data_IF_113561428712
#
_entry.id   IF_113561428712
#
_cell.length_a   1.000
_cell.length_b   1.000
_cell.length_c   1.000
_cell.angle_alpha   90.00
_cell.angle_beta   90.00
_cell.angle_gamma   90.00
#
_symmetry.space_group_name_H-M   'P 1'
#
loop_
_entity.id
_entity.type
_entity.pdbx_description
1 polymer ?
#
# COMPACT_ATOMS: atom_id res chain seq x y z
N UNK A 1 -55.16 -21.57 43.43
CA UNK A 1 -55.79 -22.04 42.36
C UNK A 1 -55.36 -23.53 41.74
N UNK A 2 -55.20 -24.81 43.20
CA UNK A 2 -54.60 -25.97 42.96
C UNK A 2 -55.75 -26.96 43.23
N UNK A 3 -56.51 -27.20 42.04
CA UNK A 3 -57.69 -28.12 42.98
C UNK A 3 -58.68 -28.77 41.72
N UNK A 4 -58.02 -28.98 40.49
CA UNK A 4 -58.82 -29.73 39.57
C UNK A 4 -57.61 -30.44 38.36
N UNK A 5 -56.98 -31.14 38.76
CA UNK A 5 -56.34 -32.30 38.19
C UNK A 5 -56.23 -33.53 39.18
N UNK A 6 -56.85 -33.96 39.98
CA UNK A 6 -56.67 -34.73 40.98
C UNK A 6 -58.06 -35.80 40.70
N UNK A 7 -58.69 -35.60 39.71
CA UNK A 7 -59.72 -37.04 39.48
C UNK A 7 -59.30 -37.64 38.19
N UNK A 8 -58.57 -37.41 37.36
CA UNK A 8 -57.66 -38.75 36.27
C UNK A 8 -56.80 -39.02 36.37
N UNK A 9 -56.23 -39.50 37.54
CA UNK A 9 -54.93 -40.50 37.77
C UNK A 9 -55.20 -41.97 38.36
N UNK A 10 -56.83 -41.87 38.81
CA UNK A 10 -57.05 -43.57 39.14
C UNK A 10 -58.01 -44.40 38.38
N UNK A 11 -57.94 -44.12 37.47
CA UNK A 11 -59.33 -45.20 36.28
C UNK A 11 -58.41 -45.88 35.15
N UNK A 12 -57.20 -45.64 35.02
CA UNK A 12 -56.23 -46.01 34.05
C UNK A 12 -55.04 -46.79 34.30
N UNK A 13 -55.21 -47.93 35.04
CA UNK A 13 -54.11 -49.04 34.95
C UNK A 13 -52.96 -48.92 34.30
N UNK A 14 -51.97 -49.10 34.90
CA UNK A 14 -50.72 -49.54 34.30
C UNK A 14 -51.10 -50.91 33.53
N UNK A 15 -51.14 -51.51 32.62
CA UNK A 15 -50.79 -52.84 32.11
C UNK A 15 -49.93 -52.61 30.83
N UNK A 16 -48.80 -53.32 31.43
CA UNK A 16 -47.43 -53.41 30.90
C UNK A 16 -46.93 -54.49 31.34
N UNK A 17 -46.79 -55.76 30.87
CA UNK A 17 -46.02 -56.99 30.64
C UNK A 17 -46.04 -57.35 32.28
N UNK A 18 -46.16 -58.74 32.45
CA UNK A 18 -46.48 -59.64 33.56
C UNK A 18 -47.50 -60.88 33.01
N UNK A 19 -46.66 -61.62 32.12
CA UNK A 19 -47.56 -63.16 31.95
C UNK A 19 -48.26 -63.69 33.34
N UNK A 20 -49.45 -63.82 33.18
CA UNK A 20 -50.04 -64.23 34.33
C UNK A 20 -51.52 -64.77 33.41
N UNK A 21 -51.78 -66.04 33.33
CA UNK A 21 -52.64 -66.41 32.80
C UNK A 21 -53.83 -66.47 34.05
N UNK A 22 -54.64 -66.18 34.36
CA UNK A 22 -55.44 -65.83 35.43
C UNK A 22 -56.95 -65.81 34.95
N UNK A 23 -57.46 -66.53 34.28
CA UNK A 23 -59.21 -66.58 33.93
C UNK A 23 -60.22 -65.85 35.06
N UNK A 24 -59.98 -65.76 36.15
CA UNK A 24 -60.74 -65.29 37.58
C UNK A 24 -60.69 -64.46 38.10
N UNK A 25 -60.39 -63.00 37.86
CA UNK A 25 -60.37 -61.73 38.64
C UNK A 25 -61.81 -61.53 38.88
N UNK A 26 -62.47 -61.54 39.86
CA UNK A 26 -63.58 -61.30 40.19
C UNK A 26 -64.03 -59.98 40.87
N UNK A 27 -63.37 -58.77 39.88
CA UNK A 27 -63.42 -57.72 39.83
C UNK A 27 -64.09 -56.96 38.35
N UNK A 28 -64.24 -57.66 37.31
CA UNK A 28 -64.09 -57.82 36.46
C UNK A 28 -65.93 -57.46 36.20
N UNK A 29 -66.38 -56.30 36.11
CA UNK A 29 -68.34 -56.03 35.89
C UNK A 29 -68.00 -56.50 34.48
N UNK A 30 -68.99 -57.04 34.12
CA UNK A 30 -69.60 -57.38 32.93
C UNK A 30 -70.14 -55.99 31.95
N UNK A 31 -69.07 -55.36 30.84
CA UNK A 31 -69.86 -54.42 30.38
C UNK A 31 -70.73 -55.05 29.47
N UNK A 32 -71.88 -55.09 29.94
CA UNK A 32 -73.76 -55.67 29.31
C UNK A 32 -74.14 -54.48 28.44
N UNK A 33 -73.65 -53.79 27.39
CA UNK A 33 -73.97 -53.08 26.06
C UNK A 33 -74.88 -53.58 26.04
N UNK A 34 -76.11 -52.08 25.97
CA UNK A 34 -77.88 -52.18 25.53
C UNK A 34 -77.20 -52.56 23.46
N UNK A 35 -78.28 -52.99 22.87
CA UNK A 35 -78.37 -53.20 21.37
C UNK A 35 -77.96 -52.57 21.02
N UNK A 36 -78.15 -51.12 21.37
CA UNK A 36 -77.96 -49.79 20.39
C UNK A 36 -76.63 -49.62 20.71
N UNK A 37 -76.12 -49.72 21.80
CA UNK A 37 -74.44 -49.27 22.16
C UNK A 37 -74.05 -50.27 21.31
N UNK A 38 -74.18 -51.89 21.15
CA UNK A 38 -73.49 -52.68 20.37
C UNK A 38 -73.07 -52.29 19.15
N UNK A 39 -73.98 -51.64 18.79
CA UNK A 39 -74.45 -51.38 16.71
C UNK A 39 -73.58 -50.13 16.73
N UNK A 40 -73.58 -49.22 17.84
CA UNK A 40 -72.89 -48.18 17.21
C UNK A 40 -71.06 -48.85 17.76
N UNK A 41 -70.68 -49.24 18.76
CA UNK A 41 -69.69 -50.14 18.57
C UNK A 41 -69.20 -50.42 17.77
N UNK A 42 -70.00 -51.60 16.84
CA UNK A 42 -69.37 -52.30 15.64
C UNK A 42 -69.23 -50.95 14.14
N UNK A 43 -70.15 -49.83 14.54
CA UNK A 43 -70.17 -49.00 13.49
C UNK A 43 -68.86 -48.10 13.85
N UNK A 44 -68.30 -47.61 14.92
CA UNK A 44 -67.37 -46.91 15.04
C UNK A 44 -66.11 -47.89 14.82
N UNK A 45 -65.99 -49.18 15.08
CA UNK A 45 -64.65 -50.07 14.53
C UNK A 45 -64.62 -50.04 13.36
N UNK A 46 -66.01 -50.17 12.22
CA UNK A 46 -66.03 -49.93 11.01
C UNK A 46 -65.35 -48.49 10.18
N UNK A 47 -65.86 -47.48 10.82
CA UNK A 47 -65.13 -46.18 10.97
C UNK A 47 -63.94 -46.20 11.28
N UNK A 48 -63.28 -46.64 12.17
CA UNK A 48 -61.91 -46.44 12.79
C UNK A 48 -60.85 -47.40 11.82
N UNK A 49 -61.68 -48.81 11.65
CA UNK A 49 -61.07 -49.31 10.51
C UNK A 49 -60.87 -48.73 9.12
N UNK A 50 -61.71 -48.11 8.36
CA UNK A 50 -61.96 -47.32 7.37
C UNK A 50 -60.53 -45.89 7.81
N UNK A 51 -60.68 -45.11 8.36
CA UNK A 51 -59.64 -44.00 8.51
C UNK A 51 -58.56 -44.49 8.56
N UNK A 52 -58.23 -45.80 9.77
CA UNK A 52 -56.58 -46.46 9.42
C UNK A 52 -55.88 -46.75 8.26
N UNK A 53 -57.31 -47.30 7.68
CA UNK A 53 -56.91 -47.84 6.03
C UNK A 53 -56.41 -46.14 5.31
N UNK A 54 -57.43 -45.02 5.30
CA UNK A 54 -56.64 -44.36 5.01
C UNK A 54 -55.37 -43.50 4.65
N UNK A 55 -55.53 -42.95 6.50
CA UNK A 55 -53.99 -43.38 7.19
C UNK A 55 -53.33 -43.62 6.38
N UNK A 56 -53.19 -45.31 6.36
CA UNK A 56 -52.24 -45.81 5.89
C UNK A 56 -51.68 -45.57 4.27
N UNK A 57 -52.92 -45.47 3.82
CA UNK A 57 -52.47 -45.06 2.09
C UNK A 57 -52.06 -43.79 1.95
N UNK A 58 -52.44 -42.46 2.76
CA UNK A 58 -51.69 -41.08 2.72
C UNK A 58 -50.12 -40.98 3.21
N UNK A 59 -49.65 -42.39 4.16
CA UNK A 59 -48.33 -42.67 5.05
C UNK A 59 -47.70 -43.53 3.58
N UNK A 60 -48.40 -43.96 2.54
CA UNK A 60 -47.45 -44.91 1.61
C UNK A 60 -47.41 -43.73 0.38
N UNK A 61 -48.38 -42.82 0.67
CA UNK A 61 -48.15 -41.54 -0.34
C UNK A 61 -46.69 -40.25 0.10
N UNK A 62 -47.00 -40.26 1.33
CA UNK A 62 -46.06 -39.15 1.18
C UNK A 62 -44.74 -39.71 1.51
N UNK A 63 -43.73 -38.90 0.97
CA UNK A 63 -42.42 -39.74 1.42
C UNK A 63 -42.15 -39.37 2.89
N UNK A 64 -40.89 -41.06 3.24
CA UNK A 64 -40.29 -40.85 4.93
C UNK A 64 -40.18 -39.22 5.02
N UNK A 65 -40.12 -38.46 6.33
CA UNK A 65 -39.67 -37.45 6.95
C UNK A 65 -38.45 -36.92 6.86
N UNK A 66 -37.65 -38.33 6.56
CA UNK A 66 -36.17 -38.25 6.47
C UNK A 66 -35.33 -38.29 5.28
N UNK A 67 -36.03 -37.83 4.16
CA UNK A 67 -35.55 -38.07 2.81
C UNK A 67 -34.15 -37.13 2.82
N UNK A 68 -34.03 -36.04 3.46
CA UNK A 68 -32.61 -35.33 3.45
C UNK A 68 -31.62 -36.01 4.44
N UNK A 69 -32.08 -37.26 5.17
CA UNK A 69 -30.74 -37.61 5.77
C UNK A 69 -30.78 -39.40 5.11
N UNK A 70 -31.61 -39.95 4.11
CA UNK A 70 -31.62 -41.30 3.42
C UNK A 70 -30.81 -40.70 1.79
N UNK A 71 -30.31 -38.96 1.73
CA UNK A 71 -29.67 -39.07 0.86
C UNK A 71 -28.39 -37.96 1.39
N UNK A 72 -27.70 -38.76 2.15
CA UNK A 72 -26.18 -38.24 2.34
C UNK A 72 -25.49 -37.58 1.49
N UNK A 73 -25.59 -38.06 -0.17
CA UNK A 73 -24.86 -37.26 -0.52
C UNK A 73 -25.12 -36.08 -1.84
N UNK A 74 -26.85 -35.84 -1.32
CA UNK A 74 -26.94 -34.59 -1.41
C UNK A 74 -27.05 -34.05 -0.60
N UNK A 75 -26.98 -33.98 0.34
CA UNK A 75 -27.01 -33.59 1.37
C UNK A 75 -25.71 -32.55 1.75
N UNK A 76 -24.54 -33.47 1.65
CA UNK A 76 -23.00 -33.84 1.25
C UNK A 76 -22.97 -32.43 0.74
N UNK A 77 -23.28 -32.21 -0.93
CA UNK A 77 -23.33 -31.87 -2.27
C UNK A 77 -23.67 -30.65 -1.93
N UNK A 78 -24.96 -30.14 -1.02
CA UNK A 78 -25.39 -29.15 -0.63
C UNK A 78 -24.15 -28.08 0.16
N UNK A 79 -24.38 -28.74 1.20
CA UNK A 79 -23.03 -28.51 2.07
C UNK A 79 -21.61 -27.71 1.90
N UNK A 80 -21.55 -28.94 0.64
CA UNK A 80 -20.40 -28.53 -0.20
C UNK A 80 -20.09 -26.82 -1.42
N UNK A 81 -21.24 -27.07 -2.23
CA UNK A 81 -21.65 -25.99 -2.36
C UNK A 81 -22.50 -24.80 -1.63
N UNK A 82 -22.83 -24.58 -0.76
CA UNK A 82 -22.85 -23.56 0.45
C UNK A 82 -21.58 -23.13 1.01
N UNK A 83 -20.93 -24.11 0.95
CA UNK A 83 -19.23 -23.78 1.67
C UNK A 83 -18.16 -23.14 0.50
N UNK A 84 -18.12 -23.39 -0.75
CA UNK A 84 -17.74 -23.29 -2.19
C UNK A 84 -18.11 -21.73 -2.06
N UNK A 85 -19.64 -21.27 -2.14
CA UNK A 85 -20.13 -20.21 -2.51
C UNK A 85 -19.55 -19.12 -1.66
N UNK A 86 -19.78 -19.47 -0.21
CA UNK A 86 -18.90 -18.73 0.72
C UNK A 86 -17.46 -18.30 1.19
N UNK A 87 -16.70 -19.33 0.57
CA UNK A 87 -15.58 -19.10 0.26
C UNK A 87 -15.21 -18.38 -0.75
N UNK A 88 -15.88 -18.23 -2.21
CA UNK A 88 -15.63 -17.74 -2.94
C UNK A 88 -16.43 -15.81 -3.21
N UNK A 89 -16.94 -15.77 -1.85
CA UNK A 89 -17.79 -14.63 -1.45
C UNK A 89 -16.64 -13.67 -0.86
N UNK A 90 -16.24 -14.24 0.13
CA UNK A 90 -15.00 -14.47 1.23
C UNK A 90 -13.88 -14.16 0.28
N UNK A 91 -13.27 -14.91 -0.41
CA UNK A 91 -12.45 -14.50 -1.63
C UNK A 91 -12.75 -13.08 -2.23
N UNK A 92 -13.61 -12.74 -2.64
CA UNK A 92 -13.99 -11.86 -3.76
C UNK A 92 -14.24 -10.15 -2.58
N UNK A 93 -14.65 -10.46 -1.78
CA UNK A 93 -14.69 -9.60 -0.48
C UNK A 93 -13.43 -8.80 -0.35
N UNK A 94 -12.78 -9.98 0.21
CA UNK A 94 -10.66 -9.29 0.13
C UNK A 94 -10.17 -8.76 -0.66
N UNK A 95 -10.19 -9.48 -2.00
CA UNK A 95 -9.96 -8.76 -3.28
C UNK A 95 -10.59 -7.29 -3.49
N UNK A 96 -11.90 -7.22 -3.01
CA UNK A 96 -12.20 -5.77 -2.99
C UNK A 96 -11.49 -4.66 -2.21
N UNK A 97 -11.86 -5.33 -1.05
CA UNK A 97 -10.85 -4.37 0.19
C UNK A 97 -9.25 -4.24 -0.24
N UNK A 98 -9.01 -5.32 -0.40
CA UNK A 98 -7.51 -4.86 -1.00
C UNK A 98 -7.46 -3.70 -1.90
N UNK A 99 -8.19 -3.92 -3.10
CA UNK A 99 -7.91 -3.23 -4.17
C UNK A 99 -8.53 -1.70 -3.62
N UNK A 100 -9.38 -1.33 -2.96
CA UNK A 100 -10.08 -0.61 -2.28
C UNK A 100 -8.30 0.68 -1.67
N UNK A 101 -7.92 -0.75 -1.05
CA UNK A 101 -6.60 0.24 -0.16
C UNK A 101 -5.54 0.16 -0.75
N UNK A 102 -5.41 -0.04 -1.67
CA UNK A 102 -4.20 -0.22 -3.15
C UNK A 102 -4.79 1.54 -3.93
N UNK A 103 -6.41 1.34 -3.99
CA UNK A 103 -6.91 2.63 -4.73
C UNK A 103 -6.33 3.79 -3.78
N UNK A 104 -6.73 3.84 -2.43
CA UNK A 104 -6.31 4.92 -1.42
C UNK A 104 -4.80 5.36 -1.17
N UNK A 105 -3.97 4.32 -1.14
CA UNK A 105 -2.60 4.27 -0.96
C UNK A 105 -2.50 5.20 -2.28
N UNK A 106 -2.57 4.85 -3.48
CA UNK A 106 -2.19 5.32 -4.99
C UNK A 106 -2.73 7.37 -4.97
N UNK A 107 -3.98 7.32 -4.90
CA UNK A 107 -4.49 8.71 -4.26
C UNK A 107 -4.14 9.32 -3.40
N UNK A 108 -3.11 8.97 -2.19
CA UNK A 108 -2.67 9.35 -1.23
C UNK A 108 -0.89 9.88 -1.70
N UNK A 109 -0.44 8.81 -2.62
CA UNK A 109 1.01 8.93 -3.28
C UNK A 109 1.06 9.87 -4.01
N UNK A 110 -0.37 10.10 -5.18
CA UNK A 110 -0.18 11.06 -6.32
C UNK A 110 -0.44 12.94 -5.44
N UNK A 111 -1.15 12.36 -4.26
CA UNK A 111 -1.63 14.24 -3.95
C UNK A 111 -0.35 14.40 -3.20
N UNK A 112 0.83 13.49 -2.62
CA UNK A 112 2.17 13.67 -2.58
C UNK A 112 3.16 14.74 -3.04
N UNK A 113 2.61 14.04 -4.40
CA UNK A 113 3.94 13.96 -5.56
C UNK A 113 2.86 15.14 -6.48
N UNK A 114 1.78 15.56 -6.25
CA UNK A 114 1.29 16.79 -6.85
C UNK A 114 1.55 18.29 -6.14
N UNK A 115 1.36 17.78 -4.58
CA UNK A 115 2.47 18.64 -3.92
C UNK A 115 3.66 19.01 -3.81
N UNK A 116 5.07 17.94 -4.36
CA UNK A 116 5.99 18.19 -4.80
C UNK A 116 6.19 18.84 -6.05
N UNK A 117 5.54 18.86 -6.93
CA UNK A 117 5.47 19.35 -8.33
C UNK A 117 5.11 20.87 -7.70
N UNK A 118 4.20 21.30 -7.31
CA UNK A 118 3.82 22.46 -7.05
C UNK A 118 5.21 23.35 -6.20
N UNK A 119 5.21 22.62 -5.38
CA UNK A 119 6.67 23.09 -4.22
C UNK A 119 7.55 23.52 -5.34
N UNK A 120 8.15 22.63 -6.35
CA UNK A 120 8.82 22.60 -7.34
C UNK A 120 9.00 24.05 -8.64
N UNK A 121 7.51 23.54 -8.71
CA UNK A 121 6.87 25.10 -9.41
C UNK A 121 7.30 26.49 -8.97
N UNK A 122 7.16 26.46 -7.56
CA UNK A 122 7.40 27.46 -7.03
C UNK A 122 8.56 28.05 -7.19
N UNK A 123 9.24 27.01 -6.24
CA UNK A 123 11.13 27.01 -6.71
C UNK A 123 11.70 27.66 -8.37
N UNK A 124 10.47 27.04 -9.20
CA UNK A 124 11.59 27.79 -10.24
C UNK A 124 11.17 28.77 -10.69
N UNK A 125 9.98 29.53 -10.38
CA UNK A 125 9.12 31.11 -10.29
C UNK A 125 10.46 31.35 -9.52
N UNK A 126 10.37 31.31 -8.94
CA UNK A 126 11.24 32.12 -7.55
C UNK A 126 12.92 32.24 -8.29
N UNK A 127 13.22 31.22 -8.52
CA UNK A 127 14.89 31.46 -9.18
C UNK A 127 14.65 31.68 -10.62
N UNK A 128 13.33 31.97 -11.48
CA UNK A 128 13.24 32.45 -12.79
C UNK A 128 13.47 34.14 -12.54
N UNK A 129 12.36 34.48 -11.71
CA UNK A 129 12.83 36.08 -11.42
C UNK A 129 14.01 36.32 -10.13
N UNK A 130 14.30 35.88 -9.63
CA UNK A 130 16.54 36.00 -8.95
C UNK A 130 17.10 36.30 -10.19
N UNK A 131 17.04 35.26 -11.15
CA UNK A 131 18.00 35.25 -12.73
C UNK A 131 17.49 37.00 -13.59
N UNK A 132 16.04 36.86 -13.63
CA UNK A 132 16.06 38.49 -14.56
C UNK A 132 15.76 40.12 -13.52
N UNK A 133 16.31 39.27 -12.03
CA UNK A 133 16.74 40.70 -11.05
C UNK A 133 18.22 40.96 -11.51
N UNK A 134 18.78 39.87 -11.63
CA UNK A 134 20.44 39.74 -11.79
C UNK A 134 20.73 40.54 -12.88
N UNK A 135 19.94 39.64 -13.92
CA UNK A 135 20.29 40.42 -15.13
C UNK A 135 20.22 41.66 -15.68
N UNK A 136 19.21 42.14 -15.18
CA UNK A 136 19.07 43.57 -14.99
C UNK A 136 20.01 44.06 -14.18
N UNK A 137 20.24 43.67 -12.89
CA UNK A 137 21.64 44.67 -12.49
C UNK A 137 22.83 44.36 -13.33
N UNK A 138 23.00 43.55 -13.88
CA UNK A 138 24.44 43.49 -14.80
C UNK A 138 24.27 44.24 -15.86
N UNK A 139 23.05 44.48 -16.53
CA UNK A 139 23.26 45.98 -17.42
C UNK A 139 22.73 47.11 -16.85
N UNK A 140 22.50 47.42 -16.06
CA UNK A 140 23.02 48.96 -14.79
C UNK A 140 24.45 48.62 -14.80
N UNK A 141 25.23 47.51 -14.34
CA UNK A 141 26.80 47.53 -14.41
C UNK A 141 27.68 47.34 -15.68
N UNK A 142 27.31 47.34 -16.64
CA UNK A 142 27.55 47.62 -17.70
C UNK A 142 27.15 49.06 -18.07
N UNK A 143 26.12 49.53 -18.13
CA UNK A 143 26.21 50.85 -18.90
C UNK A 143 27.14 51.48 -17.72
N UNK A 144 27.03 51.34 -16.32
CA UNK A 144 28.00 52.23 -15.81
C UNK A 144 29.40 51.97 -16.09
N UNK A 145 29.68 51.01 -16.27
CA UNK A 145 30.94 50.74 -17.29
C UNK A 145 31.09 51.28 -18.06
N UNK A 146 30.25 51.77 -18.88
CA UNK A 146 30.44 52.23 -20.25
C UNK A 146 30.52 53.71 -19.59
N UNK A 147 29.82 54.13 -19.23
CA UNK A 147 30.14 56.06 -18.58
C UNK A 147 31.67 56.06 -18.34
N UNK A 148 32.05 54.92 -17.26
CA UNK A 148 33.59 55.48 -16.58
C UNK A 148 34.66 55.39 -17.96
N UNK A 149 34.11 54.20 -18.74
CA UNK A 149 35.24 54.34 -19.79
C UNK A 149 35.28 55.47 -20.29
N UNK A 150 34.10 56.19 -20.95
CA UNK A 150 33.98 57.97 -21.51
C UNK A 150 34.90 58.12 -20.75
N UNK A 151 34.25 58.71 -19.22
CA UNK A 151 35.10 59.53 -18.44
C UNK A 151 36.37 59.73 -18.11
N UNK A 152 37.06 58.16 -17.95
CA UNK A 152 38.58 57.40 -18.55
C UNK A 152 39.02 58.11 -19.55
N UNK A 153 38.50 58.07 -20.37
CA UNK A 153 38.74 58.29 -22.08
C UNK A 153 39.40 60.07 -22.17
N UNK A 154 38.28 60.95 -21.26
CA UNK A 154 38.08 62.37 -21.35
C UNK A 154 39.36 62.69 -20.31
N UNK A 155 39.21 62.17 -19.63
CA UNK A 155 40.49 62.60 -18.57
C UNK A 155 42.13 61.91 -18.81
N UNK A 156 42.30 61.22 -19.53
CA UNK A 156 43.27 60.81 -20.74
C UNK A 156 44.01 61.90 -21.39
N UNK A 157 42.90 62.10 -22.55
CA UNK A 157 42.84 63.21 -23.34
C UNK A 157 43.32 64.06 -22.49
N UNK A 158 42.49 65.26 -21.60
CA UNK A 158 42.55 66.50 -20.90
C UNK A 158 44.51 66.14 -20.52
N UNK A 159 44.61 64.95 -19.85
CA UNK A 159 46.29 64.70 -19.44
C UNK A 159 47.27 64.59 -20.30
N UNK A 160 46.89 64.17 -21.54
CA UNK A 160 48.05 63.77 -22.32
C UNK A 160 48.15 65.47 -23.07
N UNK A 161 46.77 66.04 -23.33
CA UNK A 161 46.96 68.07 -23.71
C UNK A 161 48.25 68.61 -22.72
N UNK A 162 48.22 68.35 -21.26
CA UNK A 162 48.72 69.11 -20.54
C UNK A 162 50.31 68.61 -20.52
N UNK A 163 50.54 67.29 -21.22
CA UNK A 163 51.88 67.00 -20.95
C UNK A 163 52.43 67.53 -22.70
N UNK A 164 51.89 67.35 -23.46
CA UNK A 164 51.69 67.90 -25.35
C UNK A 164 52.02 69.49 -25.00
N UNK A 165 51.50 69.80 -23.83
CA UNK A 165 51.82 71.70 -23.78
C UNK A 165 53.35 71.37 -22.34
N UNK A 166 53.38 70.94 -21.86
CA UNK A 166 54.53 70.94 -21.01
C UNK A 166 55.70 70.30 -21.95
N UNK A 167 55.34 69.11 -22.47
CA UNK A 167 56.70 68.65 -23.29
C UNK A 167 56.98 69.84 -24.49
N UNK A 168 56.99 70.65 -24.35
CA UNK A 168 57.21 72.37 -25.45
C UNK A 168 57.81 73.31 -24.20
N UNK A 169 58.18 72.78 -22.90
CA UNK A 169 58.72 73.06 -21.77
C UNK A 169 59.97 72.73 -20.83
N UNK A 170 60.11 71.57 -21.21
CA UNK A 170 60.73 70.74 -20.36
C UNK A 170 61.51 69.95 -21.41
N UNK A 171 62.29 70.40 -22.47
CA UNK A 171 63.74 70.14 -22.68
C UNK A 171 65.06 70.32 -21.45
N UNK A 172 64.77 70.88 -20.65
CA UNK A 172 65.62 71.86 -19.71
C UNK A 172 65.69 71.05 -18.03
N UNK A 173 65.56 70.11 -18.25
CA UNK A 173 65.66 69.19 -16.25
C UNK A 173 65.78 67.67 -16.20
N UNK A 174 66.63 67.37 -17.30
CA UNK A 174 67.08 66.07 -16.95
C UNK A 174 68.16 66.40 -15.32
N UNK A 175 67.91 66.25 -14.33
CA UNK A 175 68.42 64.98 -13.43
C UNK A 175 67.72 65.27 -11.80
N UNK A 176 67.45 64.27 -12.03
CA UNK A 176 66.65 63.35 -10.05
C UNK A 176 66.47 61.96 -10.63
N UNK A 177 67.13 61.66 -11.32
CA UNK A 177 67.52 59.84 -11.47
C UNK A 177 67.68 59.15 -10.73
N UNK A 178 67.22 59.24 -9.39
CA UNK A 178 67.96 57.92 -8.38
C UNK A 178 66.57 57.88 -7.28
N UNK A 179 65.34 58.55 -6.92
CA UNK A 179 64.22 58.47 -6.24
C UNK A 179 63.42 57.62 -6.78
N UNK A 180 63.16 57.77 -8.32
CA UNK A 180 61.94 57.21 -8.93
C UNK A 180 61.92 55.26 -9.42
N UNK A 181 63.26 55.11 -9.33
CA UNK A 181 63.72 53.63 -9.46
C UNK A 181 63.59 52.55 -8.43
N UNK A 182 63.24 52.76 -6.95
CA UNK A 182 62.66 52.33 -5.73
C UNK A 182 61.26 52.11 -5.89
N UNK A 183 60.36 52.75 -6.10
CA UNK A 183 58.91 53.01 -5.89
C UNK A 183 58.72 51.87 -7.42
N UNK A 184 59.41 52.48 -7.93
CA UNK A 184 58.91 51.24 -9.67
C UNK A 184 59.04 49.99 -8.92
N UNK A 185 59.99 49.50 -7.97
CA UNK A 185 60.69 48.24 -7.99
C UNK A 185 59.63 48.01 -7.09
N UNK A 186 58.78 48.30 -5.67
CA UNK A 186 58.41 48.12 -5.10
C UNK A 186 56.76 48.05 -5.73
N UNK A 187 56.66 48.61 -6.78
CA UNK A 187 55.23 48.82 -7.43
C UNK A 187 55.18 46.74 -8.19
N UNK A 188 56.25 46.99 -9.31
CA UNK A 188 56.55 45.14 -9.32
C UNK A 188 56.55 44.37 -8.36
N UNK A 189 57.24 44.48 -7.60
CA UNK A 189 57.43 43.67 -6.33
C UNK A 189 56.10 42.70 -5.68
N UNK A 190 55.18 44.39 -5.16
CA UNK A 190 53.56 44.21 -5.30
C UNK A 190 52.68 43.51 -6.38
N UNK A 191 53.12 43.77 -7.40
CA UNK A 191 52.06 43.04 -8.64
C UNK A 191 52.93 42.05 -8.48
N UNK A 192 53.76 41.66 -8.55
CA UNK A 192 54.73 39.85 -8.56
C UNK A 192 54.04 39.04 -7.30
N UNK A 193 53.74 39.83 -6.32
CA UNK A 193 53.35 39.17 -4.79
C UNK A 193 52.20 39.39 -5.31
N UNK A 194 51.28 39.77 -5.86
CA UNK A 194 49.38 39.54 -5.72
C UNK A 194 49.63 38.26 -7.10
N UNK A 195 50.24 38.02 -8.29
CA UNK A 195 50.22 37.05 -9.41
C UNK A 195 50.49 35.99 -8.67
N UNK A 196 51.77 35.60 -7.41
CA UNK A 196 51.96 34.43 -6.82
C UNK A 196 50.55 34.11 -5.73
N UNK A 197 49.75 35.29 -5.54
CA UNK A 197 48.87 34.84 -4.67
C UNK A 197 47.29 34.13 -5.13
N UNK A 198 47.72 35.16 -6.48
CA UNK A 198 46.48 34.15 -7.41
C UNK A 198 46.77 33.17 -7.97
N UNK A 199 48.32 32.48 -8.34
CA UNK A 199 48.54 31.28 -8.46
C UNK A 199 48.24 30.62 -7.57
N UNK A 200 48.36 30.84 -5.89
CA UNK A 200 48.12 29.85 -4.87
C UNK A 200 46.53 29.46 -4.92
N UNK A 201 45.90 30.60 -4.99
CA UNK A 201 44.23 30.57 -4.96
C UNK A 201 44.25 29.51 -6.36
N UNK A 202 44.52 29.52 -7.41
CA UNK A 202 44.43 28.60 -8.27
C UNK A 202 44.46 27.32 -8.35
N UNK A 203 45.74 27.70 -7.42
CA UNK A 203 46.12 25.73 -7.26
C UNK A 203 45.32 25.02 -6.15
N UNK A 204 44.48 25.74 -4.80
CA UNK A 204 43.58 25.61 -4.15
C UNK A 204 42.34 25.26 -4.87
N UNK A 205 42.01 25.86 -5.30
CA UNK A 205 40.48 25.76 -6.40
C UNK A 205 40.78 24.50 -7.42
N UNK A 206 42.05 24.34 -8.06
CA UNK A 206 42.14 22.89 -8.44
C UNK A 206 42.18 22.08 -7.56
N UNK A 207 42.39 21.97 -6.41
CA UNK A 207 42.74 20.93 -6.13
C UNK A 207 40.96 20.48 -5.75
N UNK A 208 40.26 21.08 -5.40
CA UNK A 208 38.87 20.93 -4.83
C UNK A 208 38.03 20.41 -5.75
N UNK A 209 38.08 21.46 -7.19
CA UNK A 209 37.56 20.29 -8.10
C UNK A 209 38.10 19.16 -8.44
N UNK A 210 39.44 18.51 -8.06
CA UNK A 210 39.98 17.43 -8.41
C UNK A 210 39.15 16.20 -7.33
N UNK A 211 38.71 16.73 -6.09
CA UNK A 211 38.06 16.29 -5.15
C UNK A 211 36.59 15.85 -5.50
N UNK A 212 35.75 16.72 -5.82
CA UNK A 212 34.86 16.87 -6.91
C UNK A 212 33.87 15.92 -7.84
N UNK A 213 35.45 15.98 -8.47
CA UNK A 213 35.38 14.86 -9.93
C UNK A 213 35.90 13.77 -8.96
N UNK A 214 36.63 13.25 -8.52
CA UNK A 214 36.60 11.95 -7.74
C UNK A 214 35.14 11.71 -6.93
N UNK A 215 34.37 12.28 -5.95
CA UNK A 215 33.15 12.28 -5.68
C UNK A 215 32.43 11.95 -6.45
N UNK A 216 32.21 13.00 -7.54
CA UNK A 216 31.33 12.58 -8.82
C UNK A 216 31.49 11.39 -9.15
N UNK A 217 33.16 10.68 -9.93
CA UNK A 217 33.16 9.77 -9.98
C UNK A 217 32.70 7.92 -9.41
N UNK A 218 32.86 8.55 -7.86
CA UNK A 218 32.14 7.65 -7.03
C UNK A 218 31.10 7.86 -6.70
N UNK A 219 30.47 8.57 -6.82
CA UNK A 219 28.76 8.52 -7.34
C UNK A 219 28.31 7.79 -8.35
N UNK A 220 28.93 8.21 -9.35
CA UNK A 220 28.59 7.30 -10.95
C UNK A 220 28.57 5.98 -10.56
N UNK A 221 30.07 5.51 -10.21
CA UNK A 221 29.97 3.90 -10.04
C UNK A 221 28.89 3.25 -8.75
N UNK A 222 28.91 4.20 -8.06
CA UNK A 222 27.87 3.47 -7.33
C UNK A 222 26.25 3.87 -7.42
N UNK A 223 25.84 4.40 -8.33
CA UNK A 223 24.77 4.89 -9.22
C UNK A 223 24.77 3.18 -9.70
N UNK A 224 26.12 3.02 -10.91
CA UNK A 224 26.32 1.66 -11.46
C UNK A 224 26.06 0.43 -10.55
N UNK A 225 26.47 0.30 -9.32
CA UNK A 225 26.51 -0.68 -8.62
C UNK A 225 25.18 -0.43 -7.52
N UNK A 226 24.25 -0.07 -8.04
CA UNK A 226 23.06 0.11 -7.40
C UNK A 226 22.02 -0.61 -8.22
N UNK A 227 21.60 -1.66 -8.07
CA UNK A 227 20.40 -2.50 -9.11
C UNK A 227 19.71 -1.81 -9.39
N UNK A 228 19.23 -1.18 -10.89
CA UNK A 228 18.17 -0.52 -11.24
C UNK A 228 16.89 -1.35 -11.00
N UNK A 229 15.86 -0.83 -10.95
CA UNK A 229 14.90 -1.69 -10.24
C UNK A 229 14.23 -2.22 -11.24
N UNK A 230 14.42 -2.67 -12.29
CA UNK A 230 14.50 -3.96 -13.03
C UNK A 230 15.07 -5.35 -12.69
N UNK A 231 15.97 -5.20 -11.75
CA UNK A 231 16.54 -6.31 -11.53
C UNK A 231 16.34 -7.10 -10.14
N UNK A 232 15.55 -6.40 -9.45
CA UNK A 232 14.87 -6.71 -8.25
C UNK A 232 13.92 -7.92 -8.76
N UNK A 233 13.61 -7.67 -9.96
CA UNK A 233 12.41 -8.75 -10.28
C UNK A 233 13.12 -10.63 -10.72
N UNK A 234 14.52 -10.68 -10.71
CA UNK A 234 14.63 -11.80 -11.13
C UNK A 234 15.69 -12.44 -9.62
N UNK A 235 15.90 -11.28 -8.76
CA UNK A 235 16.10 -11.90 -7.27
C UNK A 235 14.87 -12.25 -6.68
N UNK A 236 14.09 -11.79 -6.97
CA UNK A 236 12.47 -12.29 -6.31
C UNK A 236 11.77 -13.20 -6.74
N UNK A 237 12.28 -13.57 -8.23
CA UNK A 237 11.48 -15.22 -8.78
C UNK A 237 12.69 -15.70 -8.55
N UNK A 238 13.60 -16.26 -7.85
CA UNK A 238 14.74 -17.19 -7.69
C UNK A 238 14.18 -17.44 -6.38
N UNK A 239 13.70 -17.04 -5.39
CA UNK A 239 13.39 -17.48 -3.86
C UNK A 239 11.87 -17.99 -3.97
N UNK A 240 11.11 -17.36 -5.16
CA UNK A 240 9.62 -17.98 -4.79
C UNK A 240 9.73 -19.60 -5.47
N UNK A 241 10.95 -19.47 -6.64
CA UNK A 241 11.48 -20.99 -7.45
C UNK A 241 12.46 -22.09 -6.21
N UNK A 242 13.00 -21.82 -4.83
CA UNK A 242 13.31 -22.68 -4.03
C UNK A 242 12.31 -23.11 -2.93
N UNK A 243 10.56 -22.76 -2.65
CA UNK A 243 9.89 -22.45 -1.71
C UNK A 243 8.66 -23.66 -2.43
N UNK A 244 8.54 -23.46 -3.51
CA UNK A 244 7.68 -24.45 -4.62
C UNK A 244 8.50 -26.21 -4.61
N UNK A 245 9.88 -26.05 -4.18
CA UNK A 245 10.41 -27.66 -3.94
C UNK A 245 10.10 -28.17 -2.39
N UNK A 246 10.05 -27.16 -1.53
CA UNK A 246 10.51 -27.67 -0.53
C UNK A 246 8.53 -27.97 -0.06
N UNK A 247 7.60 -27.47 -0.50
CA UNK A 247 6.34 -28.32 -0.15
C UNK A 247 6.07 -29.31 -1.05
N UNK A 248 6.87 -30.06 -1.95
CA UNK A 248 6.52 -31.04 -2.41
C UNK A 248 7.46 -32.55 -2.16
N UNK A 249 8.68 -32.02 -1.41
CA UNK A 249 9.18 -33.14 -0.27
C UNK A 249 8.34 -33.81 0.68
N UNK A 250 8.03 -32.74 1.35
CA UNK A 250 6.97 -33.19 2.83
C UNK A 250 5.84 -33.36 2.56
N UNK A 251 5.02 -33.76 1.29
CA UNK A 251 3.92 -34.63 0.78
C UNK A 251 4.57 -35.68 0.73
N UNK A 252 5.43 -36.50 0.27
CA UNK A 252 6.11 -37.63 0.15
C UNK A 252 6.34 -38.48 1.08
N UNK A 253 7.05 -38.13 2.31
CA UNK A 253 7.09 -38.34 3.65
C UNK A 253 6.23 -38.70 4.48
N UNK A 254 4.80 -38.71 4.47
CA UNK A 254 3.62 -38.94 5.08
C UNK A 254 2.77 -39.81 4.47
N UNK A 255 3.50 -40.55 3.50
CA UNK A 255 2.77 -41.47 2.95
C UNK A 255 3.48 -43.00 2.64
N UNK A 256 4.44 -42.70 3.51
CA UNK A 256 5.04 -44.22 4.34
C UNK A 256 5.45 -44.44 5.65
N UNK A 257 3.88 -44.43 6.46
CA UNK A 257 3.65 -45.14 7.90
C UNK A 257 2.33 -45.06 8.20
N UNK A 258 1.73 -46.03 6.77
CA UNK A 258 0.77 -46.63 7.80
C UNK A 258 0.95 -48.40 6.93
#
# INVERSE_FOLDING_TARGET
MAGLLAWAADVVGGGGSGRSDDENDPSSIPLIFTPEQVTYAQELDRKSASLNRSIQDLRLRLPPPDISQRLPDLHAHSLASNNALALQLNAHSSTKQQTQLREIRLQKENAEYQKAISTCEIKIQEKLQEADLLRSKLKEIDLIEQSLKVELQKAEASMDLIHSEESNTMLNESKLAVGAQQEAEDSKSALMERLENKKRELASTEEIVQELEKKWQQAQDNALKQPTPGALSDFYVSSHHVYYNYSHLESSEAMTQN
#
